data_IF_686082569260
#
_entry.id   IF_686082569260
#
_cell.length_a   1.000
_cell.length_b   1.000
_cell.length_c   1.000
_cell.angle_alpha   90.00
_cell.angle_beta   90.00
_cell.angle_gamma   90.00
#
_symmetry.space_group_name_H-M   'P 1'
#
loop_
_entity.id
_entity.type
_entity.pdbx_description
1 polymer ?
#
# COMPACT_ATOMS: atom_id res chain seq x y z
N UNK A 1 9.60 18.55 -21.68
CA UNK A 1 8.44 18.29 -21.75
C UNK A 1 7.66 17.49 -20.65
N UNK A 2 6.75 17.59 -19.98
CA UNK A 2 5.96 17.30 -19.13
C UNK A 2 4.83 15.99 -19.71
N UNK A 3 5.01 15.23 -19.63
CA UNK A 3 3.80 14.06 -20.17
C UNK A 3 2.60 14.26 -18.98
N UNK A 4 1.61 15.08 -19.46
CA UNK A 4 0.56 15.24 -18.85
C UNK A 4 -0.22 13.62 -18.75
N UNK A 5 0.01 13.89 -17.28
CA UNK A 5 -0.62 12.21 -16.97
C UNK A 5 -2.52 12.11 -17.32
N UNK A 6 -2.45 11.03 -17.73
CA UNK A 6 -4.16 10.76 -17.98
C UNK A 6 -4.79 10.60 -16.79
N UNK A 7 -5.66 10.96 -16.30
CA UNK A 7 -6.43 11.47 -15.16
C UNK A 7 -7.39 10.09 -15.97
N UNK A 8 -7.82 8.88 -14.88
CA UNK A 8 -8.74 8.03 -15.18
C UNK A 8 -10.15 8.31 -15.47
N UNK A 9 -10.81 7.67 -16.03
CA UNK A 9 -12.57 7.90 -16.78
C UNK A 9 -12.92 7.87 -15.52
N UNK A 10 -13.90 9.22 -15.15
CA UNK A 10 -15.02 8.83 -13.80
C UNK A 10 -14.43 9.82 -12.72
N UNK A 11 -12.76 10.05 -12.51
CA UNK A 11 -12.84 11.22 -11.87
C UNK A 11 -13.07 12.24 -11.75
N UNK A 12 -13.96 12.56 -11.17
CA UNK A 12 -14.18 14.36 -11.04
C UNK A 12 -13.75 14.99 -10.40
N UNK A 13 -13.13 14.97 -9.18
CA UNK A 13 -12.18 15.55 -8.59
C UNK A 13 -10.51 15.24 -9.05
N UNK A 14 -9.94 15.77 -9.88
CA UNK A 14 -8.67 16.09 -10.62
C UNK A 14 -7.53 16.59 -9.11
N UNK A 15 -7.83 17.21 -8.19
CA UNK A 15 -7.14 17.77 -7.29
C UNK A 15 -7.09 16.29 -5.72
N UNK A 16 -8.35 15.73 -5.66
CA UNK A 16 -8.05 14.99 -4.48
C UNK A 16 -7.21 13.72 -5.17
N UNK A 17 -7.79 13.04 -6.40
CA UNK A 17 -7.08 12.09 -7.29
C UNK A 17 -5.32 12.17 -7.39
N UNK A 18 -5.13 13.45 -7.74
CA UNK A 18 -3.78 14.15 -7.89
C UNK A 18 -2.84 13.67 -5.63
N UNK A 19 -3.65 13.83 -4.96
CA UNK A 19 -3.03 13.80 -3.87
C UNK A 19 -2.99 12.45 -3.58
N UNK A 20 -4.53 11.82 -3.97
CA UNK A 20 -3.77 9.89 -3.50
C UNK A 20 -2.86 9.21 -4.84
N UNK A 21 -2.53 9.90 -5.35
CA UNK A 21 -1.42 9.86 -6.25
C UNK A 21 -0.07 10.35 -5.37
N UNK A 22 0.18 10.56 -4.56
CA UNK A 22 0.84 11.35 -3.93
C UNK A 22 1.34 10.80 -2.43
N UNK A 23 0.02 10.10 -2.20
CA UNK A 23 0.31 9.17 -1.02
C UNK A 23 0.33 7.67 -1.46
N UNK A 24 -0.02 7.33 -2.64
CA UNK A 24 0.78 5.93 -3.04
C UNK A 24 2.66 5.90 -3.14
N UNK A 25 2.92 7.48 -3.58
CA UNK A 25 4.07 7.81 -4.20
C UNK A 25 4.63 7.47 -2.54
N UNK A 26 4.00 8.35 -1.37
CA UNK A 26 4.86 8.33 -0.46
C UNK A 26 4.50 6.88 0.42
N UNK A 27 3.30 5.90 0.70
CA UNK A 27 3.65 4.88 1.19
C UNK A 27 4.20 3.66 0.63
N UNK A 28 4.78 3.68 -0.44
CA UNK A 28 5.95 2.65 -1.18
C UNK A 28 6.83 3.37 -0.85
N UNK A 29 7.52 4.49 -0.95
CA UNK A 29 8.75 5.28 -0.26
C UNK A 29 8.61 4.22 1.12
N UNK A 30 8.19 4.84 1.88
CA UNK A 30 8.22 4.53 3.51
C UNK A 30 8.44 2.84 3.65
N UNK A 31 7.70 2.39 2.84
CA UNK A 31 7.80 0.77 2.91
C UNK A 31 9.45 0.07 2.38
N UNK A 32 10.04 0.74 1.12
CA UNK A 32 11.18 0.77 0.55
C UNK A 32 12.24 1.08 1.66
N UNK A 33 11.88 2.12 2.43
CA UNK A 33 12.57 2.62 3.43
C UNK A 33 12.80 2.10 4.73
N UNK A 34 11.88 0.75 5.06
CA UNK A 34 11.15 0.22 5.73
C UNK A 34 10.62 1.15 7.37
N UNK A 35 10.73 1.85 6.90
CA UNK A 35 9.14 2.84 8.38
C UNK A 35 7.89 2.57 7.94
N UNK A 36 7.67 1.57 6.86
CA UNK A 36 6.45 0.93 7.16
C UNK A 36 6.67 -0.61 6.82
N UNK A 37 5.27 -1.37 7.94
CA UNK A 37 5.69 -2.90 7.34
C UNK A 37 4.43 -2.94 6.42
N UNK A 38 4.86 -4.30 5.54
CA UNK A 38 4.31 -4.78 4.48
C UNK A 38 2.94 -4.69 4.82
N UNK A 39 1.98 -5.40 5.19
CA UNK A 39 1.10 -5.59 5.89
C UNK A 39 -0.08 -4.32 5.75
N UNK A 40 1.17 -3.54 6.42
CA UNK A 40 0.50 -2.17 6.99
C UNK A 40 0.60 -1.20 5.34
N UNK A 41 1.30 -1.32 4.48
CA UNK A 41 1.77 -0.82 3.30
C UNK A 41 0.49 -1.13 2.35
N UNK A 42 0.26 -2.61 2.29
CA UNK A 42 -0.46 -3.14 1.42
C UNK A 42 -2.04 -2.89 2.19
N UNK A 43 -2.55 -2.77 3.24
CA UNK A 43 -3.78 -1.93 3.46
C UNK A 43 -4.30 -0.58 3.15
N UNK A 44 -3.13 0.32 3.23
CA UNK A 44 -3.14 1.72 2.84
C UNK A 44 -3.22 1.88 0.92
N UNK A 45 -1.99 1.37 0.43
CA UNK A 45 -2.08 0.86 -0.85
C UNK A 45 -3.54 0.53 -1.61
N UNK A 46 -3.82 -0.42 -1.00
CA UNK A 46 -5.15 -0.75 -1.90
C UNK A 46 -6.00 -0.49 -1.71
N UNK A 47 -6.30 0.75 -0.90
CA UNK A 47 -7.45 1.68 -0.41
C UNK A 47 -7.24 2.59 -1.45
N UNK A 48 -5.53 3.18 -1.65
CA UNK A 48 -5.58 4.46 -2.58
C UNK A 48 -5.94 3.87 -3.48
N UNK A 49 -5.53 2.34 -4.44
CA UNK A 49 -5.57 2.11 -5.71
C UNK A 49 -7.77 2.45 -6.39
N UNK A 50 -8.36 1.67 -5.37
CA UNK A 50 -9.54 2.10 -5.32
C UNK A 50 -10.28 3.20 -5.65
N UNK A 51 -9.19 4.15 -5.05
CA UNK A 51 -9.55 5.52 -4.88
C UNK A 51 -9.07 6.13 -6.53
N UNK A 52 -8.28 5.73 -6.89
CA UNK A 52 -6.99 6.53 -7.90
C UNK A 52 -7.78 5.12 -9.17
N UNK A 53 -8.55 4.53 -9.34
CA UNK A 53 -9.11 3.50 -10.18
C UNK A 53 -7.97 2.77 -10.57
N UNK A 54 -6.94 2.09 -10.02
CA UNK A 54 -6.19 1.30 -10.93
C UNK A 54 -5.64 -0.12 -10.01
N UNK A 55 -6.30 -0.26 -9.12
CA UNK A 55 -6.47 -1.47 -8.59
C UNK A 55 -6.81 -2.50 -9.28
N UNK A 56 -6.72 -2.60 -10.69
CA UNK A 56 -6.78 -4.05 -11.25
C UNK A 56 -5.44 -4.02 -12.44
N UNK A 57 -4.39 -2.88 -11.88
CA UNK A 57 -2.98 -2.95 -12.44
C UNK A 57 -2.37 -3.73 -11.55
N UNK A 58 -1.03 -4.92 -12.41
CA UNK A 58 -0.54 -5.57 -11.71
C UNK A 58 -0.31 -5.53 -10.43
N UNK A 59 0.78 -4.19 -10.75
CA UNK A 59 1.69 -3.84 -8.96
C UNK A 59 0.47 -3.32 -8.12
N UNK A 60 -0.72 -3.43 -8.22
CA UNK A 60 -1.17 -2.83 -7.26
C UNK A 60 -2.32 -4.45 -6.45
N UNK A 61 -2.05 -5.25 -7.64
CA UNK A 61 -2.61 -6.72 -7.19
C UNK A 61 -2.13 -7.48 -6.18
N UNK A 62 -0.52 -6.85 -6.08
CA UNK A 62 0.22 -7.90 -5.59
C UNK A 62 -0.09 -7.45 -4.07
N UNK A 63 -0.90 -5.40 -3.67
CA UNK A 63 -0.54 -5.19 -2.28
C UNK A 63 -2.41 -5.89 -1.95
N UNK A 64 -2.80 -5.94 -3.14
CA UNK A 64 -4.48 -6.24 -2.97
C UNK A 64 -4.59 -7.89 -2.73
N UNK A 65 -3.43 -9.21 -2.65
CA UNK A 65 -3.32 -10.60 -2.80
C UNK A 65 -2.22 -10.02 -1.25
N UNK A 66 -1.78 -9.83 -0.66
CA UNK A 66 -1.27 -9.30 0.88
C UNK A 66 -2.29 -9.04 1.59
N UNK A 67 -3.17 -8.34 0.88
CA UNK A 67 -4.21 -7.48 2.16
C UNK A 67 -5.23 -8.59 2.32
N UNK A 68 -6.03 -9.25 0.90
CA UNK A 68 -6.83 -10.51 1.73
C UNK A 68 -6.35 -11.46 2.33
N UNK A 69 -5.11 -11.89 1.86
CA UNK A 69 -4.14 -13.13 2.94
C UNK A 69 -4.18 -12.85 4.28
N UNK A 70 -4.14 -11.21 4.80
CA UNK A 70 -3.48 -10.89 6.04
C UNK A 70 -4.67 -9.99 6.78
N UNK A 71 -5.98 -9.73 6.17
CA UNK A 71 -6.58 -8.65 6.27
C UNK A 71 -7.61 -8.88 8.06
N UNK A 72 -6.97 -10.15 8.52
CA UNK A 72 -7.76 -10.52 9.99
C UNK A 72 -6.93 -10.02 10.81
N UNK A 73 -5.32 -9.76 10.60
CA UNK A 73 -3.85 -9.66 11.29
C UNK A 73 -4.41 -8.08 12.01
N UNK A 74 -4.12 -8.19 13.29
CA UNK A 74 -4.18 -6.74 14.14
C UNK A 74 -2.90 -5.89 13.71
N UNK A 75 -2.98 -5.34 12.12
CA UNK A 75 -2.15 -4.18 11.89
C UNK A 75 -2.62 -2.86 12.05
N UNK A 76 -2.07 -1.83 12.23
CA UNK A 76 -2.17 -0.22 12.47
C UNK A 76 -3.38 -0.01 14.08
N UNK A 77 -3.79 0.96 14.11
CA UNK A 77 -5.07 1.14 14.52
C UNK A 77 -5.67 0.41 15.54
N UNK A 78 -6.13 -0.82 14.88
CA UNK A 78 -6.86 -1.86 15.65
C UNK A 78 -6.28 -2.87 16.39
N UNK A 79 -4.80 -2.19 17.06
CA UNK A 79 -4.06 -3.02 17.51
C UNK A 79 -4.33 -2.51 19.24
N UNK A 80 -5.05 -1.12 19.08
CA UNK A 80 -5.59 -0.67 20.21
C UNK A 80 -7.09 -1.47 21.07
N UNK A 81 -7.70 -2.33 20.29
CA UNK A 81 -8.87 -3.08 20.56
C UNK A 81 -8.71 -4.99 20.69
N UNK A 82 -7.18 -4.80 20.87
CA UNK A 82 -6.81 -6.65 20.77
C UNK A 82 -6.34 -6.64 22.53
N UNK A 83 -6.37 -7.98 23.21
CA UNK A 83 -5.69 -7.91 24.23
C UNK A 83 -4.13 -8.26 23.96
N UNK A 84 -3.56 -7.59 25.32
CA UNK A 84 -1.69 -7.72 24.98
C UNK A 84 -1.10 -9.11 24.32
N UNK A 85 -2.61 -10.75 24.80
CA UNK A 85 -1.35 -11.70 24.49
C UNK A 85 -1.95 -12.24 23.35
N UNK A 86 -3.15 -12.22 22.69
CA UNK A 86 -3.64 -12.17 21.55
C UNK A 86 -3.02 -11.17 20.72
N UNK A 87 -2.39 -9.99 20.94
CA UNK A 87 -1.63 -9.70 19.65
C UNK A 87 0.18 -9.98 19.84
N UNK A 88 0.40 -10.48 20.82
CA UNK A 88 1.75 -11.21 20.67
C UNK A 88 1.77 -12.55 20.42
N UNK A 89 0.78 -13.73 20.39
CA UNK A 89 0.98 -14.64 19.16
C UNK A 89 0.25 -14.11 17.77
N UNK A 90 -0.45 -12.91 17.76
CA UNK A 90 -0.36 -12.48 16.00
C UNK A 90 0.78 -12.11 15.63
N UNK A 91 1.34 -10.92 16.51
CA UNK A 91 2.66 -10.85 16.11
C UNK A 91 3.88 -11.76 15.69
N UNK A 92 3.55 -13.27 15.56
CA UNK A 92 4.26 -14.46 15.05
C UNK A 92 3.46 -14.46 14.00
N UNK A 93 2.07 -14.31 13.68
CA UNK A 93 2.29 -14.65 12.34
C UNK A 93 2.06 -13.92 11.11
N UNK A 94 2.05 -12.57 11.56
CA UNK A 94 2.57 -10.89 11.27
C UNK A 94 3.89 -11.19 11.10
N UNK A 95 4.77 -11.79 11.24
CA UNK A 95 6.09 -11.13 11.06
C UNK A 95 6.21 -12.12 10.23
N UNK A 96 6.04 -13.68 9.96
CA UNK A 96 6.25 -15.09 9.14
C UNK A 96 5.67 -14.36 7.76
N UNK A 97 4.25 -14.10 7.77
CA UNK A 97 3.55 -13.19 6.53
C UNK A 97 4.25 -12.08 5.56
N UNK A 98 5.25 -11.22 6.71
CA UNK A 98 5.88 -10.20 6.20
C UNK A 98 7.35 -10.57 5.43
N UNK A 99 8.10 -11.94 6.11
CA UNK A 99 9.04 -12.18 5.16
C UNK A 99 8.10 -13.08 4.19
N UNK A 100 7.16 -13.80 4.08
CA UNK A 100 7.14 -14.83 2.79
C UNK A 100 6.80 -13.30 1.86
N UNK A 101 6.25 -12.40 1.97
CA UNK A 101 5.85 -11.88 1.00
C UNK A 101 6.84 -10.34 0.57
N UNK A 102 8.49 -10.51 1.90
CA UNK A 102 9.44 -9.36 1.52
C UNK A 102 9.63 -9.00 0.18
N UNK A 103 9.96 -9.85 -0.56
CA UNK A 103 10.88 -9.72 -2.19
C UNK A 103 9.59 -9.41 -2.77
N UNK A 104 8.53 -9.90 -2.87
CA UNK A 104 7.16 -9.07 -3.95
C UNK A 104 7.10 -8.24 -3.76
N UNK A 105 6.54 -7.49 -2.31
CA UNK A 105 5.91 -6.59 -1.45
C UNK A 105 7.18 -5.15 -1.96
N UNK A 106 8.77 -5.46 -2.04
CA UNK A 106 9.65 -4.58 -2.07
C UNK A 106 9.81 -4.61 -3.60
N UNK A 107 9.56 -5.34 -4.08
CA UNK A 107 9.91 -5.12 -5.70
C UNK A 107 8.74 -3.96 -6.25
N UNK A 108 7.67 -4.61 -5.74
CA UNK A 108 6.32 -4.18 -6.25
C UNK A 108 6.28 -2.24 -5.85
N UNK A 109 6.64 -2.35 -4.39
CA UNK A 109 6.69 -0.98 -4.24
C UNK A 109 7.67 0.16 -4.99
N UNK A 110 8.84 -0.85 -5.16
CA UNK A 110 9.87 -0.22 -5.74
C UNK A 110 9.38 0.74 -7.63
N UNK A 111 8.58 -0.02 -7.56
CA UNK A 111 7.99 -0.15 -9.18
C UNK A 111 7.28 1.05 -8.64
N UNK A 112 6.28 1.40 -8.27
CA UNK A 112 5.00 2.20 -7.24
C UNK A 112 5.89 3.62 -7.42
N UNK A 113 7.23 3.54 -6.71
CA UNK A 113 7.86 4.94 -6.02
C UNK A 113 8.35 5.16 -7.45
N UNK A 114 8.81 4.55 -8.71
CA UNK A 114 9.44 5.10 -9.92
C UNK A 114 8.27 5.46 -10.68
N UNK A 115 7.20 5.22 -10.49
CA UNK A 115 5.82 5.47 -11.76
C UNK A 115 5.18 6.64 -10.76
N UNK A 116 5.22 6.59 -9.67
CA UNK A 116 4.75 7.80 -8.48
C UNK A 116 5.75 8.89 -8.89
N UNK A 117 6.54 9.08 -9.24
CA UNK A 117 7.93 9.93 -8.74
C UNK A 117 7.64 11.48 -9.11
N UNK A 118 6.44 11.46 -10.24
CA UNK A 118 6.23 13.25 -10.75
C UNK A 118 5.06 13.78 -9.66
N UNK A 119 4.30 12.41 -8.78
CA UNK A 119 3.46 13.26 -7.93
C UNK A 119 3.92 13.88 -7.12
N UNK A 120 5.36 13.08 -6.33
CA UNK A 120 5.66 13.39 -4.88
C UNK A 120 6.67 15.05 -5.47
N UNK A 121 6.50 15.99 -6.70
CA UNK A 121 7.11 16.56 -6.96
C UNK A 121 6.34 18.04 -6.35
#
# INVERSE_FOLDING_TARGET
MSEEIAVPEGIKNKALWRKHCRKIHARAKDLVEGRLGIIEAARVICLLAIWTRVENEPVFQVFGAIDRETCYLPVGAVRAHWTPEALTREDVVIHASEIRWRNQAIAAAATLVEQYKWAGR
#
